data_IF_127167139790
#
_entry.id   IF_127167139790
#
_cell.length_a   1.000
_cell.length_b   1.000
_cell.length_c   1.000
_cell.angle_alpha   90.00
_cell.angle_beta   90.00
_cell.angle_gamma   90.00
#
_symmetry.space_group_name_H-M   'P 1'
#
loop_
_entity.id
_entity.type
_entity.pdbx_description
1 polymer ?
#
# COMPACT_ATOMS: atom_id res chain seq x y z
N UNK A 1 -33.72 -23.04 -26.89
CA UNK A 1 -33.70 -22.64 -25.42
C UNK A 1 -32.92 -21.00 -26.15
N UNK A 2 -33.46 -20.35 -26.40
CA UNK A 2 -33.19 -19.17 -26.85
C UNK A 2 -34.00 -17.62 -26.32
N UNK A 3 -35.11 -17.91 -25.73
CA UNK A 3 -35.88 -16.99 -25.45
C UNK A 3 -35.32 -16.28 -24.20
N UNK A 4 -34.49 -16.55 -23.37
CA UNK A 4 -34.40 -15.96 -22.34
C UNK A 4 -33.36 -14.94 -21.86
N UNK A 5 -32.53 -14.65 -23.17
CA UNK A 5 -31.37 -13.68 -23.35
C UNK A 5 -32.04 -12.36 -23.56
N UNK A 6 -32.98 -12.20 -24.31
CA UNK A 6 -33.42 -10.90 -24.87
C UNK A 6 -34.25 -10.21 -24.15
N UNK A 7 -34.37 -10.92 -22.89
CA UNK A 7 -35.72 -9.30 -21.77
C UNK A 7 -33.99 -8.28 -21.25
N UNK A 8 -34.56 -7.24 -21.09
CA UNK A 8 -33.40 -6.03 -20.71
C UNK A 8 -33.23 -6.32 -19.65
N UNK A 9 -34.77 -6.92 -18.30
CA UNK A 9 -34.74 -7.26 -17.01
C UNK A 9 -33.65 -7.98 -16.72
N UNK A 10 -33.69 -9.64 -17.39
CA UNK A 10 -32.68 -10.39 -17.61
C UNK A 10 -31.56 -10.00 -17.68
N UNK A 11 -30.99 -9.13 -18.58
CA UNK A 11 -29.70 -8.41 -18.88
C UNK A 11 -29.32 -7.95 -17.82
N UNK A 12 -30.33 -6.89 -16.94
CA UNK A 12 -29.97 -6.02 -15.96
C UNK A 12 -29.77 -6.58 -14.69
N UNK A 13 -29.93 -7.69 -14.09
CA UNK A 13 -29.59 -8.82 -12.95
C UNK A 13 -28.89 -9.57 -13.68
N UNK A 14 -28.36 -10.11 -14.75
CA UNK A 14 -27.29 -10.59 -15.54
C UNK A 14 -25.88 -10.22 -14.98
N UNK A 15 -25.88 -8.39 -15.59
CA UNK A 15 -25.26 -7.57 -15.78
C UNK A 15 -24.79 -7.33 -14.00
N UNK A 16 -26.25 -7.29 -12.82
CA UNK A 16 -25.98 -7.05 -11.61
C UNK A 16 -25.26 -7.89 -10.80
N UNK A 17 -25.57 -8.89 -11.51
CA UNK A 17 -24.61 -9.86 -10.71
C UNK A 17 -23.34 -10.38 -10.75
N UNK A 18 -23.01 -9.67 -11.94
CA UNK A 18 -21.49 -10.36 -12.52
C UNK A 18 -20.61 -9.06 -12.36
N UNK A 19 -21.26 -7.89 -12.26
CA UNK A 19 -20.28 -6.19 -12.32
C UNK A 19 -19.96 -6.11 -10.56
N UNK A 20 -20.38 -6.27 -9.93
CA UNK A 20 -19.97 -6.67 -8.42
C UNK A 20 -18.73 -6.69 -8.04
N UNK A 21 -18.57 -8.06 -8.69
CA UNK A 21 -16.77 -9.39 -8.09
C UNK A 21 -16.23 -9.14 -8.98
N UNK A 22 -16.15 -8.48 -10.31
CA UNK A 22 -15.41 -7.97 -10.90
C UNK A 22 -14.46 -6.53 -10.69
N UNK A 23 -15.60 -5.16 -10.22
CA UNK A 23 -15.19 -4.46 -9.70
C UNK A 23 -14.55 -4.60 -8.14
N UNK A 24 -14.82 -5.53 -7.67
CA UNK A 24 -14.61 -5.70 -6.33
C UNK A 24 -13.24 -6.30 -6.64
N UNK A 25 -12.43 -6.87 -7.47
CA UNK A 25 -11.36 -7.71 -7.56
C UNK A 25 -10.60 -6.96 -8.41
N UNK A 26 -11.02 -6.54 -9.39
CA UNK A 26 -10.13 -5.49 -10.46
C UNK A 26 -10.03 -4.27 -10.09
N UNK A 27 -10.51 -3.67 -9.30
CA UNK A 27 -10.68 -2.32 -8.57
C UNK A 27 -10.21 -2.07 -7.12
N UNK A 28 -11.31 -2.13 -6.91
CA UNK A 28 -11.34 -2.39 -5.27
C UNK A 28 -9.77 -2.80 -4.16
N UNK A 29 -9.89 -3.80 -4.40
CA UNK A 29 -8.85 -5.04 -4.27
C UNK A 29 -7.02 -3.85 -4.49
N UNK A 30 -6.57 -3.88 -5.61
CA UNK A 30 -5.97 -2.99 -5.91
C UNK A 30 -5.62 -2.01 -5.37
N UNK A 31 -6.64 -0.84 -5.20
CA UNK A 31 -6.33 0.48 -4.61
C UNK A 31 -5.93 0.12 -3.31
N UNK A 32 -6.51 -0.88 -2.75
CA UNK A 32 -6.52 -0.72 -1.01
C UNK A 32 -5.37 -1.29 -0.71
N UNK A 33 -4.70 -2.68 -1.99
CA UNK A 33 -3.54 -2.66 -1.48
C UNK A 33 -2.24 -2.08 -2.01
N UNK A 34 -2.56 -1.16 -3.13
CA UNK A 34 -1.79 0.34 -2.90
C UNK A 34 -1.69 1.56 -1.90
N UNK A 35 -2.85 1.94 -1.60
CA UNK A 35 -2.83 2.54 -0.39
C UNK A 35 -2.40 1.71 0.97
N UNK A 36 -2.40 0.91 1.17
CA UNK A 36 -1.61 0.03 2.32
C UNK A 36 0.17 0.27 1.79
N UNK A 37 0.86 -0.28 0.50
CA UNK A 37 2.16 0.21 0.28
C UNK A 37 2.30 1.65 0.21
N UNK A 38 1.71 2.95 -0.02
CA UNK A 38 1.42 3.71 0.06
C UNK A 38 2.09 4.20 1.50
N UNK A 39 1.04 3.73 2.39
CA UNK A 39 1.12 4.36 4.27
C UNK A 39 2.29 3.93 4.89
N UNK A 40 2.86 2.67 4.19
CA UNK A 40 4.04 2.32 4.88
C UNK A 40 4.87 2.77 4.21
N UNK A 41 5.62 3.16 2.56
CA UNK A 41 6.64 3.86 2.40
C UNK A 41 6.73 5.41 2.97
N UNK A 42 5.50 5.78 3.23
CA UNK A 42 5.16 7.06 3.82
C UNK A 42 5.33 6.96 5.03
N UNK A 43 4.98 5.81 5.85
CA UNK A 43 5.89 5.72 7.48
C UNK A 43 7.44 5.55 7.33
N UNK A 44 7.98 4.96 6.48
CA UNK A 44 9.25 4.59 6.10
C UNK A 44 10.47 6.05 6.12
N UNK A 45 9.69 6.46 5.15
CA UNK A 45 10.09 8.23 4.40
C UNK A 45 10.30 9.09 6.18
N UNK A 46 9.18 9.16 6.50
CA UNK A 46 8.83 10.06 8.14
C UNK A 46 10.05 9.63 8.70
N UNK A 47 10.06 8.29 9.46
CA UNK A 47 10.69 7.60 10.30
C UNK A 47 12.54 8.00 9.77
N UNK A 48 12.37 7.38 8.55
CA UNK A 48 14.24 8.09 7.75
C UNK A 48 14.57 9.25 7.99
N UNK A 49 13.52 10.44 7.72
CA UNK A 49 13.39 11.92 7.74
C UNK A 49 14.00 12.46 9.51
N UNK A 50 13.30 11.78 10.36
CA UNK A 50 13.16 12.10 12.08
C UNK A 50 14.72 11.19 12.01
N UNK A 51 15.28 10.12 11.53
CA UNK A 51 16.43 9.70 11.92
C UNK A 51 17.96 10.56 11.69
N UNK A 52 17.40 11.16 10.41
CA UNK A 52 18.61 11.93 9.82
C UNK A 52 18.54 13.94 10.83
N UNK A 53 16.99 13.83 10.95
CA UNK A 53 17.55 14.90 12.05
C UNK A 53 17.57 15.17 12.83
N UNK A 54 17.66 13.78 13.86
CA UNK A 54 18.04 13.42 15.24
C UNK A 54 19.42 13.64 14.97
N UNK A 55 20.17 13.27 13.66
CA UNK A 55 21.75 12.58 13.98
C UNK A 55 22.11 14.25 13.65
N UNK A 56 21.49 15.09 12.82
CA UNK A 56 22.09 16.15 12.61
C UNK A 56 22.04 16.90 13.80
N UNK A 57 21.19 16.82 14.66
CA UNK A 57 20.80 17.83 16.39
C UNK A 57 21.99 17.10 17.27
N UNK A 58 22.51 15.46 17.22
CA UNK A 58 23.49 15.13 17.91
C UNK A 58 24.97 15.60 17.66
N UNK A 59 25.15 15.59 16.36
CA UNK A 59 25.97 15.94 15.60
C UNK A 59 26.23 17.45 16.09
N UNK A 60 25.25 17.88 16.20
CA UNK A 60 25.46 20.03 16.21
C UNK A 60 25.77 19.82 18.10
N UNK A 61 25.42 18.71 18.50
CA UNK A 61 25.61 18.42 20.09
C UNK A 61 27.27 17.66 20.13
N UNK A 62 28.17 17.46 19.90
CA UNK A 62 29.13 16.70 19.73
C UNK A 62 28.69 15.27 20.33
N UNK A 63 27.75 14.70 20.21
CA UNK A 63 28.20 13.24 20.12
C UNK A 63 28.53 12.59 19.30
N UNK A 64 29.64 11.16 19.65
CA UNK A 64 30.10 10.45 18.90
C UNK A 64 29.70 9.82 18.37
N UNK A 65 29.86 8.94 16.80
CA UNK A 65 29.07 8.47 15.93
C UNK A 65 28.73 6.66 16.22
N UNK A 66 29.31 6.69 17.32
CA UNK A 66 28.85 4.82 17.77
C UNK A 66 27.63 4.64 18.03
N UNK A 67 26.65 5.72 18.54
CA UNK A 67 25.36 5.75 19.33
C UNK A 67 24.22 5.90 18.23
N UNK A 68 24.61 5.95 17.07
CA UNK A 68 23.95 6.79 15.97
C UNK A 68 22.83 5.96 15.32
N UNK A 69 21.07 6.72 14.99
CA UNK A 69 20.60 6.12 14.33
C UNK A 69 20.90 5.50 13.07
N UNK A 70 20.44 4.13 13.10
CA UNK A 70 21.15 3.30 11.87
C UNK A 70 20.03 3.86 10.41
N UNK A 71 20.07 4.14 9.09
CA UNK A 71 19.13 4.08 8.46
C UNK A 71 18.43 2.81 8.23
N UNK A 72 17.06 3.06 8.19
CA UNK A 72 16.03 2.00 7.70
C UNK A 72 16.39 1.84 5.92
N UNK A 73 16.82 2.00 5.15
CA UNK A 73 17.15 1.69 3.89
C UNK A 73 18.25 0.49 3.92
N UNK A 74 19.19 0.33 5.35
CA UNK A 74 20.23 -0.52 5.05
C UNK A 74 19.53 -1.86 5.32
N UNK A 75 18.28 -2.42 6.14
CA UNK A 75 17.76 -3.61 5.95
C UNK A 75 16.74 -3.77 4.67
N UNK A 76 17.14 -4.71 3.87
CA UNK A 76 16.03 -4.75 2.75
C UNK A 76 14.95 -5.42 2.92
N UNK A 77 13.99 -5.29 2.72
CA UNK A 77 12.86 -4.91 3.20
C UNK A 77 12.41 -6.74 3.30
N UNK A 78 12.20 -7.54 4.26
CA UNK A 78 12.16 -8.76 4.68
C UNK A 78 10.58 -9.36 3.82
N UNK A 79 10.47 -9.56 2.70
CA UNK A 79 9.43 -9.69 1.75
C UNK A 79 8.93 -11.12 2.61
N UNK A 80 7.90 -10.66 3.34
CA UNK A 80 6.36 -11.74 3.92
C UNK A 80 6.22 -11.84 2.70
N UNK A 81 6.74 -13.18 2.45
CA UNK A 81 6.01 -14.26 1.51
C UNK A 81 4.90 -14.91 1.93
N UNK A 82 3.88 -14.67 1.56
CA UNK A 82 2.60 -15.10 2.24
C UNK A 82 2.08 -15.80 1.05
#
# INVERSE_FOLDING_TARGET
MSLVIKSPATIGLLSGLVLPPLLAKFVLEPIFIQRKYDEVQNLKYNVEYLGWHVRGLEEASGFKEDKFYSPLSLFPEQRFDV
#
